data_IF_545271974934
#
_entry.id   IF_545271974934
#
_cell.length_a   1.000
_cell.length_b   1.000
_cell.length_c   1.000
_cell.angle_alpha   90.00
_cell.angle_beta   90.00
_cell.angle_gamma   90.00
#
_symmetry.space_group_name_H-M   'P 1'
#
loop_
_entity.id
_entity.type
_entity.pdbx_description
1 polymer ?
#
# COMPACT_ATOMS: atom_id res chain seq x y z
N UNK A 1 -1.24 3.40 7.28
CA UNK A 1 -0.90 2.96 5.59
C UNK A 1 -1.64 2.27 4.68
N UNK A 2 -1.99 2.78 3.78
CA UNK A 2 -3.21 2.07 3.07
C UNK A 2 -2.63 1.87 1.18
N UNK A 3 -2.35 0.18 1.22
CA UNK A 3 -1.87 0.38 -0.46
C UNK A 3 -3.15 0.17 -1.29
N UNK A 4 -3.12 0.95 -2.53
CA UNK A 4 -3.95 0.09 -3.41
C UNK A 4 -3.51 -0.30 -4.54
N UNK A 5 -4.29 -1.57 -4.76
CA UNK A 5 -3.98 -2.66 -5.39
C UNK A 5 -3.66 -2.14 -7.11
N UNK A 6 -4.31 -1.23 -7.30
CA UNK A 6 -4.26 -0.47 -8.83
C UNK A 6 -2.96 -0.08 -8.85
N UNK A 7 -2.08 0.60 -7.82
CA UNK A 7 -0.86 0.80 -7.71
C UNK A 7 0.45 0.09 -7.73
N UNK A 8 -0.09 -1.08 -6.93
CA UNK A 8 1.09 -2.14 -6.97
C UNK A 8 2.15 -1.90 -8.08
N UNK A 9 1.55 -2.39 -9.81
CA UNK A 9 2.49 -2.25 -10.59
C UNK A 9 3.47 -1.49 -10.55
N UNK A 10 2.76 -0.26 -10.62
CA UNK A 10 3.32 1.07 -10.62
C UNK A 10 4.76 1.39 -9.84
N UNK A 11 4.42 0.61 -8.28
CA UNK A 11 5.23 0.77 -7.26
C UNK A 11 6.59 -0.35 -7.19
N UNK A 12 5.89 -1.32 -7.51
CA UNK A 12 6.71 -2.57 -8.01
C UNK A 12 8.02 -2.00 -9.28
N UNK A 13 7.75 -1.84 -10.27
CA UNK A 13 8.28 -1.41 -11.47
C UNK A 13 9.00 -0.26 -10.80
N UNK A 14 8.94 0.62 -10.23
CA UNK A 14 9.25 1.30 -9.65
C UNK A 14 10.86 1.41 -8.69
N UNK A 15 10.59 -0.02 -7.76
CA UNK A 15 11.23 -0.32 -7.11
C UNK A 15 12.56 -0.98 -7.65
N UNK A 16 12.23 -2.24 -8.57
CA UNK A 16 13.14 -2.73 -9.81
C UNK A 16 13.99 -1.62 -10.31
N UNK A 17 13.65 -0.50 -10.87
CA UNK A 17 14.19 0.80 -11.46
C UNK A 17 15.50 0.83 -10.91
N UNK A 18 14.99 1.17 -9.46
CA UNK A 18 15.49 1.96 -8.41
C UNK A 18 17.04 0.89 -7.74
N UNK A 19 16.55 -0.48 -8.13
CA UNK A 19 17.58 -1.36 -7.16
C UNK A 19 18.83 -1.86 -8.72
N UNK A 20 18.19 -1.66 -9.57
CA UNK A 20 18.80 -2.47 -10.50
C UNK A 20 19.90 -0.84 -10.91
N UNK A 21 19.32 0.18 -11.29
CA UNK A 21 19.77 1.04 -11.73
C UNK A 21 21.10 1.57 -11.09
N UNK A 22 20.97 1.88 -9.90
CA UNK A 22 22.04 1.80 -8.76
C UNK A 22 23.20 0.50 -8.68
N UNK A 23 22.79 -0.64 -9.43
CA UNK A 23 23.64 -1.56 -9.21
C UNK A 23 23.61 -2.16 -7.52
N UNK A 24 22.40 -2.09 -7.11
CA UNK A 24 22.18 -2.79 -5.80
C UNK A 24 22.02 -4.38 -5.73
N UNK A 25 21.05 -4.43 -6.73
CA UNK A 25 20.44 -5.79 -7.09
C UNK A 25 20.88 -5.72 -9.24
N UNK A 26 21.51 -7.17 -9.18
CA UNK A 26 21.74 -7.44 -10.85
C UNK A 26 20.20 -8.86 -10.84
N UNK A 27 19.99 -8.75 -12.28
CA UNK A 27 18.66 -9.79 -12.54
C UNK A 27 19.18 -9.15 -13.84
N UNK A 28 19.19 -10.82 -14.97
CA UNK A 28 18.49 -11.07 -16.22
C UNK A 28 16.80 -11.17 -16.35
N UNK A 29 16.41 -11.12 -14.94
CA UNK A 29 14.66 -11.35 -15.53
C UNK A 29 14.16 -10.29 -14.87
N UNK A 30 14.49 -8.86 -15.38
CA UNK A 30 13.36 -7.74 -14.82
C UNK A 30 12.38 -7.94 -14.32
N UNK A 31 11.08 -7.73 -15.47
CA UNK A 31 10.10 -8.20 -15.42
C UNK A 31 9.71 -8.97 -14.54
N UNK A 32 10.27 -10.41 -14.06
CA UNK A 32 9.84 -11.43 -13.38
C UNK A 32 10.28 -10.73 -11.81
N UNK A 33 11.08 -10.35 -11.75
CA UNK A 33 11.57 -9.55 -10.80
C UNK A 33 9.98 -8.51 -10.01
N UNK A 34 9.83 -8.02 -10.67
CA UNK A 34 8.86 -6.86 -10.83
C UNK A 34 7.43 -7.87 -10.43
N UNK A 35 7.28 -8.82 -11.10
CA UNK A 35 5.96 -9.59 -10.62
C UNK A 35 6.06 -10.45 -9.26
N UNK A 36 7.37 -10.72 -8.73
CA UNK A 36 7.70 -11.16 -7.32
C UNK A 36 7.69 -10.06 -6.31
N UNK A 37 7.79 -8.64 -6.49
CA UNK A 37 7.43 -7.82 -5.71
C UNK A 37 5.95 -7.19 -5.72
N UNK A 38 5.46 -7.26 -6.77
CA UNK A 38 3.91 -7.11 -7.05
C UNK A 38 3.19 -8.20 -5.99
N UNK A 39 3.95 -9.47 -6.11
CA UNK A 39 2.55 -10.28 -5.46
C UNK A 39 2.89 -10.46 -4.07
N UNK A 40 4.02 -9.44 -3.35
CA UNK A 40 4.34 -9.84 -1.55
C UNK A 40 3.04 -8.48 -1.34
N UNK A 41 3.40 -7.69 -2.16
CA UNK A 41 2.42 -6.05 -2.17
C UNK A 41 0.96 -6.34 -2.40
N UNK A 42 0.97 -6.92 -3.43
CA UNK A 42 -0.53 -7.59 -2.95
C UNK A 42 -1.05 -8.30 -2.28
N UNK A 43 -0.12 -9.90 -1.98
CA UNK A 43 -0.06 -10.18 -0.45
C UNK A 43 -0.75 -9.46 0.76
N UNK A 44 -0.06 -8.38 0.62
CA UNK A 44 -0.27 -7.51 2.17
C UNK A 44 -1.46 -6.42 1.48
N UNK A 45 -1.78 -6.34 0.63
CA UNK A 45 -3.24 -5.74 0.35
C UNK A 45 -4.50 -6.31 0.44
N UNK A 46 -4.38 -8.06 0.34
CA UNK A 46 -5.46 -8.54 0.80
C UNK A 46 -5.32 -9.16 2.17
N UNK A 47 -4.27 -9.28 2.77
CA UNK A 47 -4.11 -9.66 4.09
C UNK A 47 -4.62 -8.67 5.24
N UNK A 48 -4.63 -6.87 4.57
CA UNK A 48 -5.28 -6.14 5.43
C UNK A 48 -6.99 -6.03 5.48
N UNK A 49 -7.09 -6.19 3.66
CA UNK A 49 -8.59 -6.77 3.56
C UNK A 49 -9.23 -7.23 4.53
N UNK A 50 -8.85 -8.80 4.74
CA UNK A 50 -9.28 -9.93 5.40
C UNK A 50 -9.26 -9.49 6.79
N UNK A 51 -7.88 -8.55 7.22
CA UNK A 51 -8.29 -8.25 8.90
C UNK A 51 -8.93 -7.35 8.94
N UNK A 52 -9.36 -6.28 8.20
CA UNK A 52 -10.62 -5.67 7.91
C UNK A 52 -12.27 -6.40 7.85
N UNK A 53 -12.30 -6.98 7.20
CA UNK A 53 -13.37 -7.62 6.90
C UNK A 53 -13.53 -8.40 8.57
N UNK A 54 -12.48 -9.68 9.04
CA UNK A 54 -12.59 -10.24 10.03
C UNK A 54 -12.89 -9.73 11.26
N UNK A 55 -12.68 -7.75 11.07
CA UNK A 55 -12.71 -7.15 12.45
C UNK A 55 -14.22 -6.97 12.50
N UNK A 56 -14.81 -6.43 11.45
CA UNK A 56 -15.94 -5.98 11.64
C UNK A 56 -17.30 -7.57 11.35
N UNK A 57 -16.88 -8.16 11.29
CA UNK A 57 -17.23 -9.61 11.34
C UNK A 57 -17.29 -10.07 12.80
N UNK A 58 -16.57 -9.58 13.90
CA UNK A 58 -16.07 -10.00 15.12
C UNK A 58 -17.05 -8.80 15.83
N UNK A 59 -17.06 -7.65 15.48
CA UNK A 59 -18.40 -6.45 15.69
C UNK A 59 -19.21 -6.70 15.93
N UNK A 60 -19.74 -6.99 14.72
CA UNK A 60 -21.10 -7.50 14.75
C UNK A 60 -21.62 -8.58 15.32
N UNK A 61 -21.23 -9.95 15.31
CA UNK A 61 -21.33 -10.85 16.24
C UNK A 61 -21.12 -10.91 17.43
N UNK A 62 -20.34 -9.83 18.36
CA UNK A 62 -20.27 -9.49 19.68
C UNK A 62 -21.49 -8.35 19.96
N UNK A 63 -21.95 -7.60 19.03
CA UNK A 63 -22.67 -6.48 19.36
C UNK A 63 -21.87 -5.26 20.21
N UNK A 64 -20.76 -5.52 19.47
CA UNK A 64 -19.33 -3.89 19.95
C UNK A 64 -20.02 -2.95 19.28
N UNK A 65 -19.89 -1.70 20.13
CA UNK A 65 -20.30 -0.08 19.65
C UNK A 65 -18.87 -0.24 18.28
N UNK A 66 -19.56 0.79 17.17
CA UNK A 66 -18.86 1.03 16.02
C UNK A 66 -17.24 1.82 16.43
N UNK A 67 -17.38 2.09 17.49
CA UNK A 67 -15.93 3.05 18.32
C UNK A 67 -14.77 1.92 18.78
N UNK A 68 -15.04 0.48 18.63
CA UNK A 68 -14.45 -0.63 18.79
C UNK A 68 -13.76 -1.05 17.41
N UNK A 69 -13.90 -0.83 16.72
CA UNK A 69 -13.71 -1.17 15.36
C UNK A 69 -12.17 -1.61 15.15
N UNK A 70 -11.36 0.11 15.36
CA UNK A 70 -9.53 0.21 15.31
C UNK A 70 -9.08 -0.94 16.17
N UNK A 71 -9.55 -1.01 17.27
CA UNK A 71 -8.97 -2.03 18.66
C UNK A 71 -9.60 -3.70 18.21
N UNK A 72 -10.49 -3.94 17.61
CA UNK A 72 -10.38 -5.09 17.08
C UNK A 72 -9.64 -5.37 15.68
N UNK A 73 -9.16 -4.35 15.08
CA UNK A 73 -8.67 -4.40 13.65
C UNK A 73 -7.08 -4.80 14.20
N UNK A 74 -6.76 -3.56 15.18
CA UNK A 74 -5.96 -4.35 16.04
C UNK A 74 -5.59 -5.39 16.26
N UNK A 75 -6.07 -5.64 17.19
CA UNK A 75 -5.65 -7.36 17.96
C UNK A 75 -6.19 -8.50 16.83
N UNK A 76 -7.01 -8.42 15.58
CA UNK A 76 -6.80 -9.36 14.31
C UNK A 76 -5.97 -9.38 13.49
N UNK A 77 -5.25 -8.31 13.53
CA UNK A 77 -3.40 -8.23 13.06
C UNK A 77 -2.88 -8.70 13.56
N UNK A 78 -3.18 -8.54 14.98
CA UNK A 78 -1.44 -9.38 15.69
C UNK A 78 -1.53 -10.95 16.15
N UNK A 79 -2.89 -11.05 15.98
CA UNK A 79 -3.28 -12.73 15.55
C UNK A 79 -2.35 -13.47 14.09
N UNK A 80 -2.92 -12.62 13.14
CA UNK A 80 -2.08 -12.65 11.78
C UNK A 80 -0.58 -12.35 11.83
N UNK A 81 -0.26 -11.66 13.00
CA UNK A 81 1.09 -11.53 12.57
C UNK A 81 1.31 -10.38 12.02
N UNK A 82 0.38 -9.50 10.99
CA UNK A 82 0.28 -8.59 10.10
C UNK A 82 0.26 -6.94 10.91
N UNK A 83 1.16 -6.21 10.77
CA UNK A 83 1.95 -5.09 11.29
C UNK A 83 0.76 -3.99 10.35
N UNK A 84 -0.14 -3.09 10.36
CA UNK A 84 -0.66 -1.98 10.32
C UNK A 84 -0.14 -0.62 10.85
N UNK A 85 -0.99 0.23 9.87
CA UNK A 85 -0.64 1.63 10.26
C UNK A 85 0.95 2.60 9.71
N UNK A 86 1.35 2.62 10.89
CA UNK A 86 2.93 3.32 10.90
C UNK A 86 4.08 2.33 10.60
N UNK A 87 3.95 0.99 11.03
CA UNK A 87 4.82 -0.08 10.93
C UNK A 87 4.57 -0.99 9.69
N UNK A 88 3.40 -0.63 9.03
CA UNK A 88 3.20 -1.35 8.07
C UNK A 88 3.96 -1.35 6.92
N UNK A 89 4.92 -0.20 6.63
CA UNK A 89 6.18 0.26 5.61
C UNK A 89 7.24 -0.65 6.22
N UNK A 90 7.78 -0.77 7.26
CA UNK A 90 8.26 -2.17 8.11
C UNK A 90 8.72 -3.29 7.75
N UNK A 91 7.37 -3.58 8.19
CA UNK A 91 6.82 -4.37 7.90
C UNK A 91 7.04 -5.12 6.13
N UNK A 92 6.53 -4.46 5.15
CA UNK A 92 6.73 -4.46 4.55
C UNK A 92 8.15 -4.65 3.72
N UNK A 93 8.90 -3.77 4.04
CA UNK A 93 10.39 -3.59 3.56
C UNK A 93 10.93 -5.02 3.93
N UNK A 94 10.72 -5.37 5.25
CA UNK A 94 11.17 -6.80 5.98
C UNK A 94 10.78 -7.66 5.14
N UNK A 95 9.46 -8.37 4.68
CA UNK A 95 9.18 -9.12 3.53
C UNK A 95 9.45 -8.74 1.84
N UNK A 96 9.58 -8.03 1.78
CA UNK A 96 10.41 -7.35 0.55
C UNK A 96 11.44 -7.84 0.31
N UNK A 97 12.72 -7.43 1.34
CA UNK A 97 13.84 -7.76 1.51
C UNK A 97 14.20 -9.61 1.77
N UNK A 98 13.80 -10.33 2.11
CA UNK A 98 13.20 -11.81 2.57
C UNK A 98 13.00 -12.23 1.06
N UNK A 99 11.81 -11.70 0.08
CA UNK A 99 11.27 -12.15 -0.97
C UNK A 99 12.77 -11.87 -1.97
N UNK A 100 13.70 -10.65 -2.30
CA UNK A 100 15.01 -10.44 -2.79
C UNK A 100 15.89 -11.63 -2.53
N UNK A 101 16.02 -11.97 -0.89
CA UNK A 101 17.47 -12.48 -0.58
C UNK A 101 17.11 -14.03 -0.84
N UNK A 102 15.81 -14.42 -1.35
CA UNK A 102 15.21 -15.95 -2.06
C UNK A 102 14.55 -16.17 -3.19
N UNK A 103 14.20 -14.76 -3.60
CA UNK A 103 13.59 -15.29 -5.39
C UNK A 103 14.76 -15.97 -6.27
N UNK A 104 14.11 -16.83 -7.39
CA UNK A 104 15.35 -16.66 -8.16
C UNK A 104 15.45 -16.11 -9.39
N UNK A 105 14.84 -14.92 -9.15
CA UNK A 105 14.22 -14.05 -10.45
C UNK A 105 15.67 -12.72 -10.07
N UNK A 106 16.18 -13.04 -8.87
CA UNK A 106 17.35 -12.17 -8.46
C UNK A 106 18.53 -13.33 -8.51
N UNK A 107 19.69 -12.36 -9.10
CA UNK A 107 21.04 -13.49 -9.30
C UNK A 107 22.05 -12.62 -8.04
N UNK A 108 22.47 -11.53 -7.87
CA UNK A 108 23.06 -11.00 -6.79
C UNK A 108 22.65 -9.94 -6.23
N UNK A 109 23.13 -9.81 -4.67
CA UNK A 109 22.26 -8.77 -3.97
C UNK A 109 23.86 -8.10 -3.52
N UNK A 110 23.87 -7.10 -4.17
CA UNK A 110 25.39 -6.28 -3.64
C UNK A 110 25.15 -4.91 -2.33
N UNK A 111 23.85 -4.62 -2.36
CA UNK A 111 23.73 -3.86 -1.31
C UNK A 111 23.10 -4.08 0.42
N UNK A 112 23.42 -3.67 1.10
CA UNK A 112 23.78 -3.60 2.57
C UNK A 112 21.76 -4.09 2.82
N UNK A 113 21.25 -4.64 3.46
CA UNK A 113 19.92 -4.75 4.29
C UNK A 113 19.10 -3.06 3.92
N UNK A 114 20.12 -2.48 5.07
CA UNK A 114 19.74 -1.28 5.47
C UNK A 114 19.27 -0.18 4.08
N UNK A 115 20.45 -0.55 3.18
CA UNK A 115 20.73 0.60 1.76
C UNK A 115 18.90 -0.32 1.15
N UNK A 116 18.78 -1.18 0.95
CA UNK A 116 17.44 -2.11 -0.03
C UNK A 116 16.58 -1.43 0.50
N UNK A 117 16.27 -1.42 2.54
CA UNK A 117 15.12 -0.84 2.65
C UNK A 117 15.28 0.16 2.89
N UNK A 118 16.23 1.26 2.64
CA UNK A 118 15.90 2.81 2.56
C UNK A 118 15.71 3.20 0.73
N UNK A 119 15.90 2.46 0.06
CA UNK A 119 15.53 2.65 -1.29
C UNK A 119 13.92 1.99 -1.91
N UNK A 120 14.10 0.96 -1.28
CA UNK A 120 12.45 0.55 -1.69
C UNK A 120 11.55 0.72 -0.55
N UNK A 121 11.84 1.99 0.54
CA UNK A 121 10.68 2.80 1.21
C UNK A 121 10.63 4.09 0.56
N UNK A 122 11.56 4.39 -0.58
CA UNK A 122 11.18 5.83 -1.11
C UNK A 122 9.71 5.69 -2.18
N UNK A 123 9.33 4.68 -2.61
CA UNK A 123 8.17 4.55 -3.83
C UNK A 123 7.07 3.90 -2.96
N UNK A 124 7.43 3.00 -1.68
CA UNK A 124 5.72 3.12 -0.85
C UNK A 124 5.55 4.68 -0.30
N UNK A 125 6.50 5.14 0.04
CA UNK A 125 6.46 6.86 0.65
C UNK A 125 5.29 7.51 -0.13
N UNK A 126 6.03 7.57 -1.20
CA UNK A 126 5.62 8.42 -2.44
C UNK A 126 4.13 7.98 -2.68
N UNK A 127 3.58 7.09 -3.07
CA UNK A 127 2.85 6.53 -3.01
C UNK A 127 1.59 7.38 -1.94
N UNK A 128 1.98 6.98 -0.68
CA UNK A 128 1.11 7.61 0.31
C UNK A 128 0.95 9.10 0.59
N UNK A 129 1.73 10.25 -0.36
CA UNK A 129 1.62 11.41 -0.27
C UNK A 129 0.53 11.42 -1.61
N UNK A 130 0.88 10.80 -2.32
CA UNK A 130 -0.16 11.08 -3.60
C UNK A 130 -1.58 10.85 -3.81
N UNK A 131 -1.59 9.84 -2.67
CA UNK A 131 -2.94 9.24 -2.12
C UNK A 131 -3.60 10.98 -1.40
N UNK A 132 -3.27 11.56 -0.11
CA UNK A 132 -3.33 12.69 0.10
C UNK A 132 -3.40 13.94 -0.19
N UNK A 133 -2.15 14.19 -1.80
CA UNK A 133 -2.82 14.95 -2.00
C UNK A 133 -4.06 15.01 -3.47
N UNK A 134 -4.31 14.09 -3.64
CA UNK A 134 -5.49 13.91 -5.00
C UNK A 134 -6.70 14.36 -4.04
N UNK A 135 -6.84 13.76 -2.86
CA UNK A 135 -7.63 14.04 -1.72
C UNK A 135 -7.96 15.77 -1.51
N UNK A 136 -6.85 16.03 -1.30
CA UNK A 136 -6.55 17.85 -0.90
C UNK A 136 -7.26 18.61 -2.28
N UNK A 137 -6.69 17.87 -3.36
CA UNK A 137 -7.58 18.75 -4.97
C UNK A 137 -8.61 18.16 -4.65
N UNK A 138 -9.30 17.27 -5.25
CA UNK A 138 -10.36 17.27 -4.88
C UNK A 138 -11.30 18.37 -4.07
N UNK A 139 -10.98 18.41 -2.34
CA UNK A 139 -11.52 19.10 -1.30
C UNK A 139 -11.42 20.78 -1.95
N UNK A 140 -10.23 20.81 -2.94
CA UNK A 140 -9.90 22.38 -3.47
C UNK A 140 -10.69 22.78 -4.22
N UNK A 141 -11.53 21.94 -5.17
CA UNK A 141 -12.11 21.80 -6.20
C UNK A 141 -13.48 22.33 -5.80
N UNK A 142 -13.57 21.12 -4.63
CA UNK A 142 -15.16 21.40 -3.92
C UNK A 142 -15.73 22.45 -2.98
N UNK A 143 -15.00 23.50 -2.71
CA UNK A 143 -14.45 24.54 -2.31
C UNK A 143 -15.91 26.05 -1.93
N UNK A 144 -16.74 25.34 -2.84
CA UNK A 144 -17.97 26.13 -3.47
C UNK A 144 -19.12 25.21 -3.22
N UNK A 145 -18.98 24.12 -2.23
CA UNK A 145 -20.24 22.87 -2.04
C UNK A 145 -19.79 22.97 -0.38
N UNK A 146 -20.81 22.53 0.71
CA UNK A 146 -21.32 23.14 1.75
C UNK A 146 -20.49 21.40 2.12
N UNK A 147 -19.21 20.88 2.70
CA UNK A 147 -18.62 19.68 3.41
C UNK A 147 -20.16 19.14 4.04
N UNK A 148 -20.06 17.81 3.85
CA UNK A 148 -20.56 17.46 4.39
C UNK A 148 -22.33 17.29 3.89
N UNK A 149 -22.46 17.73 3.20
CA UNK A 149 -24.09 17.85 2.55
C UNK A 149 -23.97 16.81 1.43
N UNK A 150 -24.95 15.91 1.26
CA UNK A 150 -25.25 15.38 -0.07
C UNK A 150 -25.06 15.29 -1.32
N UNK A 151 -24.82 16.40 -1.66
CA UNK A 151 -24.92 17.11 -2.85
C UNK A 151 -22.94 17.07 -3.19
N UNK A 152 -22.47 17.62 -1.77
CA UNK A 152 -20.43 17.27 -1.64
C UNK A 152 -20.58 15.76 -1.86
N UNK A 153 -21.15 14.87 -1.00
CA UNK A 153 -21.15 13.46 -1.20
C UNK A 153 -20.88 13.03 -2.69
N UNK A 154 -21.49 13.44 -3.67
CA UNK A 154 -22.08 12.78 -4.91
C UNK A 154 -20.80 13.38 -5.44
N UNK A 155 -20.84 14.50 -5.93
CA UNK A 155 -19.82 15.44 -6.48
C UNK A 155 -17.98 14.90 -6.14
N UNK A 156 -17.91 14.67 -4.56
CA UNK A 156 -16.88 14.43 -3.98
C UNK A 156 -16.52 12.76 -4.47
N UNK A 157 -17.32 11.84 -4.48
CA UNK A 157 -17.28 10.46 -5.21
C UNK A 157 -17.31 10.86 -7.00
N UNK A 158 -17.77 11.74 -7.82
CA UNK A 158 -17.33 11.68 -8.83
C UNK A 158 -15.91 12.25 -9.33
N UNK A 159 -15.71 13.16 -9.17
CA UNK A 159 -14.75 13.96 -8.97
C UNK A 159 -13.44 12.95 -8.73
N UNK A 160 -13.58 12.60 -7.23
CA UNK A 160 -12.41 11.22 -7.42
C UNK A 160 -12.18 10.71 -8.17
N UNK A 161 -13.13 10.06 -8.09
CA UNK A 161 -13.77 9.00 -9.52
C UNK A 161 -12.83 9.18 -10.74
N UNK A 162 -13.27 10.32 -11.37
CA UNK A 162 -13.01 11.28 -12.98
C UNK A 162 -11.13 11.34 -12.56
N UNK A 163 -10.84 11.55 -11.61
CA UNK A 163 -9.49 12.03 -11.33
C UNK A 163 -8.53 10.87 -10.92
N UNK A 164 -8.94 10.10 -10.51
CA UNK A 164 -8.43 8.61 -10.32
C UNK A 164 -8.49 7.84 -11.70
N UNK A 165 -9.37 7.68 -12.12
CA UNK A 165 -9.30 7.56 -14.03
C UNK A 165 -8.11 8.65 -14.60
N UNK A 166 -8.27 10.13 -14.84
CA UNK A 166 -6.78 10.53 -15.35
C UNK A 166 -6.08 10.15 -14.91
N UNK A 167 -5.47 9.26 -13.68
CA UNK A 167 -4.44 9.73 -13.20
C UNK A 167 -3.81 7.55 -13.19
N UNK A 168 -5.05 6.62 -13.96
CA UNK A 168 -4.43 5.82 -14.19
C UNK A 168 -5.19 4.72 -13.57
N UNK A 169 -5.99 5.45 -12.25
CA UNK A 169 -6.16 4.24 -10.86
C UNK A 169 -7.74 4.08 -10.86
#
# INVERSE_FOLDING_TARGET
>A
MRIHAARVPQIAAEMVSLLTKDGSVETESPKEMQLDIEAVLNQYVRDEHEVSEKAKDMLAARNLPPTDLGKIKRLVADQRKLKLGDEAIDYLLDQLLEMLMHSNNVEEVFAEDYELRRRMREPLRRQLGEEEDLQKEVRAQLKHVEEGSALWEVEYRRMMEDMKRRKGL
#
